data_IF_918399825802
#
_entry.id   IF_918399825802
#
_cell.length_a   1.000
_cell.length_b   1.000
_cell.length_c   1.000
_cell.angle_alpha   90.00
_cell.angle_beta   90.00
_cell.angle_gamma   90.00
#
_symmetry.space_group_name_H-M   'P 1'
#
loop_
_entity.id
_entity.type
_entity.pdbx_description
1 polymer ?
#
# COMPACT_ATOMS: atom_id res chain seq x y z
N UNK A 1 -11.10 -14.38 -31.80
CA UNK A 1 -10.67 -14.54 -30.32
C UNK A 1 -9.64 -13.23 -29.96
N UNK A 2 -9.74 -12.21 -29.50
CA UNK A 2 -9.00 -11.36 -29.11
C UNK A 2 -7.37 -11.96 -28.40
N UNK A 3 -6.24 -11.46 -28.83
CA UNK A 3 -4.93 -12.48 -28.09
C UNK A 3 -4.89 -11.70 -26.83
N UNK A 4 -5.15 -10.69 -26.57
CA UNK A 4 -4.88 -9.22 -25.68
C UNK A 4 -6.11 -10.07 -24.54
N UNK A 5 -5.47 -9.99 -23.15
CA UNK A 5 -6.36 -9.82 -21.98
C UNK A 5 -7.06 -9.04 -21.85
N UNK A 6 -8.22 -9.60 -21.44
CA UNK A 6 -9.39 -8.45 -20.79
C UNK A 6 -9.04 -7.71 -19.60
N UNK A 7 -8.24 -6.19 -19.73
CA UNK A 7 -7.46 -5.65 -18.31
C UNK A 7 -8.37 -5.55 -17.22
N UNK A 8 -10.39 -5.55 -17.50
CA UNK A 8 -10.90 -5.37 -16.36
C UNK A 8 -10.89 -6.62 -15.26
N UNK A 9 -10.97 -7.88 -15.82
CA UNK A 9 -10.46 -9.05 -14.67
C UNK A 9 -9.47 -9.22 -14.42
N UNK A 10 -8.53 -8.80 -14.36
CA UNK A 10 -7.31 -8.40 -13.84
C UNK A 10 -7.18 -7.27 -12.55
N UNK A 11 -6.60 -7.77 -11.70
CA UNK A 11 -6.69 -7.24 -10.64
C UNK A 11 -5.43 -6.17 -10.15
N UNK A 12 -4.91 -5.37 -9.42
CA UNK A 12 -3.84 -4.79 -8.31
C UNK A 12 -4.08 -4.71 -7.35
N UNK A 13 -3.82 -5.32 -6.18
CA UNK A 13 -3.92 -5.00 -4.82
C UNK A 13 -3.14 -3.64 -4.21
N UNK A 14 -4.46 -3.11 -3.47
CA UNK A 14 -3.54 -1.75 -2.59
C UNK A 14 -3.98 -2.39 -1.41
N UNK A 15 -2.57 -2.03 -0.82
CA UNK A 15 -2.06 -2.73 0.41
C UNK A 15 -1.55 -1.83 1.25
N UNK A 16 -1.93 -1.26 2.32
CA UNK A 16 -1.36 -0.49 3.65
C UNK A 16 -0.66 -0.60 4.70
N UNK A 17 0.21 -0.07 4.82
CA UNK A 17 1.15 -0.39 6.14
C UNK A 17 0.86 0.45 7.32
N UNK A 18 0.92 0.00 8.42
CA UNK A 18 0.90 0.74 9.79
C UNK A 18 1.37 -0.15 10.60
N UNK A 19 1.42 0.16 12.00
CA UNK A 19 1.61 -0.78 13.34
C UNK A 19 0.35 -0.63 14.23
N UNK A 20 0.16 -1.55 15.26
CA UNK A 20 -0.85 -1.71 16.38
C UNK A 20 -0.47 -0.59 17.38
N UNK A 21 0.70 -0.23 17.25
CA UNK A 21 1.40 0.61 18.30
C UNK A 21 -0.12 2.00 18.21
N UNK A 22 -0.44 2.19 17.42
CA UNK A 22 -1.22 3.80 17.16
C UNK A 22 -2.67 3.49 17.47
N UNK A 23 -2.87 2.24 17.63
CA UNK A 23 -4.73 1.84 18.45
C UNK A 23 -5.15 1.62 17.42
N UNK A 24 -6.94 1.76 17.68
CA UNK A 24 -7.71 0.98 16.96
C UNK A 24 -8.25 2.57 16.54
N UNK A 25 -8.14 3.65 16.76
CA UNK A 25 -9.05 4.51 16.07
C UNK A 25 -8.01 5.30 15.34
N UNK A 26 -6.64 5.14 15.11
CA UNK A 26 -6.18 5.58 14.54
C UNK A 26 -6.01 4.66 13.19
N UNK A 27 -5.97 3.28 13.51
CA UNK A 27 -5.99 2.09 12.46
C UNK A 27 -7.12 2.19 11.38
N UNK A 28 -8.58 2.91 12.18
CA UNK A 28 -9.81 2.98 11.46
C UNK A 28 -9.57 3.98 10.64
N UNK A 29 -9.14 5.56 11.06
CA UNK A 29 -8.99 6.41 9.98
C UNK A 29 -8.01 6.01 8.70
N UNK A 30 -6.94 5.09 8.89
CA UNK A 30 -5.82 4.66 7.98
C UNK A 30 -6.77 3.93 7.12
N UNK A 31 -7.42 2.88 7.20
CA UNK A 31 -8.23 2.02 6.69
C UNK A 31 -9.11 2.83 6.08
N UNK A 32 -9.78 3.83 6.27
CA UNK A 32 -10.56 4.81 5.85
C UNK A 32 -10.11 5.20 4.56
N UNK A 33 -8.79 6.53 5.13
CA UNK A 33 -7.74 7.15 4.23
C UNK A 33 -7.40 6.13 3.13
N UNK A 34 -6.96 5.03 3.33
CA UNK A 34 -6.22 4.20 2.50
C UNK A 34 -7.64 3.75 1.47
N UNK A 35 -8.62 3.06 1.92
CA UNK A 35 -9.73 3.06 1.00
C UNK A 35 -10.22 4.20 -0.54
N UNK A 36 -10.34 5.10 0.13
CA UNK A 36 -10.58 6.54 -0.36
C UNK A 36 -9.64 6.29 -1.77
N UNK A 37 -8.41 6.42 -1.43
CA UNK A 37 -7.22 6.48 -2.36
C UNK A 37 -7.13 5.25 -3.38
N UNK A 38 -7.77 4.07 -2.16
CA UNK A 38 -7.93 3.01 -3.62
C UNK A 38 -9.09 2.85 -4.64
N UNK A 39 -10.13 3.52 -4.34
CA UNK A 39 -11.02 4.06 -5.09
C UNK A 39 -11.09 5.30 -5.55
N UNK A 40 -10.78 5.59 -5.36
CA UNK A 40 -9.81 7.15 -6.58
C UNK A 40 -9.64 6.58 -7.71
N UNK A 41 -8.08 5.59 -7.24
CA UNK A 41 -7.22 5.19 -8.74
C UNK A 41 -7.92 3.95 -9.32
N UNK A 42 -8.76 3.60 -8.61
CA UNK A 42 -9.65 2.29 -9.54
C UNK A 42 -11.00 3.05 -10.00
N UNK A 43 -11.42 4.44 -9.97
CA UNK A 43 -12.46 4.97 -10.92
C UNK A 43 -11.77 5.55 -12.03
N UNK A 44 -10.54 6.12 -11.86
CA UNK A 44 -9.75 6.30 -13.21
C UNK A 44 -9.73 5.98 -13.89
N UNK A 45 -9.99 6.68 -15.32
CA UNK A 45 -10.16 5.74 -17.11
C UNK A 45 -8.13 5.49 -17.54
N UNK A 46 -7.04 6.28 -16.92
CA UNK A 46 -6.44 5.89 -16.84
C UNK A 46 -5.90 4.22 -16.09
N UNK A 47 -6.06 3.61 -15.01
CA UNK A 47 -6.11 2.79 -14.52
C UNK A 47 -6.73 1.55 -15.19
N UNK A 48 -6.86 0.78 -16.13
CA UNK A 48 -7.58 -0.15 -16.62
C UNK A 48 -8.09 -1.71 -16.16
N UNK A 49 -7.21 -1.69 -15.20
CA UNK A 49 -7.37 -3.04 -14.32
C UNK A 49 -8.19 -2.85 -12.99
N UNK A 50 -8.89 -3.24 -11.96
CA UNK A 50 -9.83 -3.12 -11.16
C UNK A 50 -8.28 -3.17 -9.71
N UNK A 51 -8.84 -1.94 -8.83
CA UNK A 51 -8.19 -1.85 -7.82
C UNK A 51 -8.53 -2.79 -6.85
N UNK A 52 -7.97 -3.24 -5.70
CA UNK A 52 -8.66 -4.01 -5.21
C UNK A 52 -8.29 -3.78 -3.81
N UNK A 53 -8.98 -2.82 -2.96
CA UNK A 53 -8.15 -2.81 -1.47
C UNK A 53 -7.80 -3.78 -0.33
N UNK A 54 -7.09 -3.58 0.14
CA UNK A 54 -6.47 -5.03 1.67
C UNK A 54 -6.78 -4.24 2.78
N UNK A 55 -6.80 -4.68 3.70
CA UNK A 55 -6.84 -4.34 5.05
C UNK A 55 -5.53 -3.71 5.28
N UNK A 56 -5.64 -3.24 5.97
CA UNK A 56 -4.47 -2.54 6.99
C UNK A 56 -3.66 -3.25 7.10
N UNK A 57 -2.19 -3.96 6.90
CA UNK A 57 -0.97 -4.47 7.36
C UNK A 57 -0.73 -4.26 8.60
N UNK A 58 -0.45 -4.68 9.63
CA UNK A 58 0.25 -4.26 11.19
C UNK A 58 0.90 -5.07 11.81
N UNK A 59 1.28 -6.53 11.21
CA UNK A 59 2.48 -7.30 11.59
C UNK A 59 2.65 -8.13 10.84
N UNK A 60 3.90 -9.10 10.73
CA UNK A 60 4.75 -9.60 9.41
C UNK A 60 3.63 -10.74 9.17
N UNK A 61 2.54 -11.82 9.94
CA UNK A 61 2.44 -12.69 9.56
C UNK A 61 1.00 -12.42 8.34
N UNK A 62 0.33 -11.34 8.93
CA UNK A 62 -0.77 -10.71 7.83
C UNK A 62 0.14 -10.11 6.67
N UNK A 63 1.08 -9.43 6.42
CA UNK A 63 1.95 -8.99 5.56
C UNK A 63 2.24 -10.36 4.68
N UNK A 64 2.94 -11.35 5.05
CA UNK A 64 3.20 -12.32 4.71
C UNK A 64 2.60 -12.85 4.14
N UNK A 65 1.43 -13.42 4.72
CA UNK A 65 -0.26 -14.26 3.92
C UNK A 65 -0.97 -13.29 2.95
N UNK A 66 -0.88 -11.79 3.10
CA UNK A 66 -1.50 -11.17 1.78
C UNK A 66 -0.15 -11.37 0.41
N UNK A 67 0.92 -11.32 1.03
CA UNK A 67 1.86 -11.77 -0.32
C UNK A 67 1.52 -13.31 -1.23
N UNK A 68 1.27 -14.17 -0.20
CA UNK A 68 1.03 -15.57 -0.75
C UNK A 68 0.05 -15.57 -1.04
N UNK A 69 -0.67 -15.42 -0.79
CA UNK A 69 -2.50 -14.81 -1.60
C UNK A 69 -2.51 -14.27 -2.68
N UNK A 70 -1.48 -13.32 -2.89
CA UNK A 70 -1.48 -12.24 -4.39
C UNK A 70 -0.81 -13.02 -5.04
N UNK A 71 0.35 -13.86 -5.06
CA UNK A 71 0.98 -14.98 -5.74
C UNK A 71 -0.15 -16.00 -6.41
N UNK A 72 -0.81 -16.86 -5.02
CA UNK A 72 -1.67 -17.64 -5.51
C UNK A 72 -2.94 -17.49 -6.32
N UNK A 73 -3.47 -15.89 -6.41
CA UNK A 73 -3.99 -15.56 -7.70
C UNK A 73 -3.63 -15.46 -9.15
N UNK A 74 -4.71 -15.88 -9.71
CA UNK A 74 -4.27 -15.94 -11.52
C UNK A 74 -4.49 -14.39 -11.69
N UNK A 75 -5.80 -14.16 -11.06
CA UNK A 75 -6.32 -12.52 -11.59
C UNK A 75 -5.33 -11.13 -11.31
N UNK A 76 -4.66 -11.61 -9.82
CA UNK A 76 -3.66 -10.78 -9.42
C UNK A 76 -2.24 -10.21 -10.53
N UNK A 77 -2.38 -9.23 -10.34
CA UNK A 77 -1.15 -8.69 -11.55
C UNK A 77 -0.17 -7.76 -11.05
N UNK A 78 -0.40 -7.62 -9.66
CA UNK A 78 0.85 -7.15 -8.73
C UNK A 78 0.03 -6.24 -7.90
N UNK A 79 0.96 -5.51 -6.69
CA UNK A 79 0.31 -4.69 -5.77
C UNK A 79 1.06 -3.22 -5.99
N UNK A 80 0.32 -2.63 -5.31
CA UNK A 80 0.63 -1.01 -4.92
C UNK A 80 0.75 -0.90 -3.23
N UNK A 81 1.64 -0.86 -2.90
CA UNK A 81 1.99 -0.79 -1.60
C UNK A 81 1.89 1.20 -1.13
N UNK A 82 2.04 1.49 0.16
CA UNK A 82 1.76 2.85 0.80
C UNK A 82 1.65 2.44 2.15
N UNK A 83 3.04 3.15 2.90
CA UNK A 83 3.18 3.54 4.24
C UNK A 83 2.62 4.63 4.96
N UNK A 84 1.22 4.64 5.42
CA UNK A 84 0.02 5.58 5.40
C UNK A 84 0.99 6.36 6.81
N UNK A 85 1.26 5.36 7.73
CA UNK A 85 2.25 5.32 8.72
C UNK A 85 3.10 5.10 8.82
N UNK A 86 4.02 5.04 9.87
CA UNK A 86 5.16 4.42 10.17
C UNK A 86 4.97 3.07 10.26
N UNK A 87 5.36 2.38 9.44
CA UNK A 87 5.06 0.18 9.58
C UNK A 87 6.57 -0.24 9.23
N UNK A 88 6.78 -0.58 10.40
CA UNK A 88 8.40 -1.34 10.98
C UNK A 88 8.93 -1.74 9.63
N UNK A 89 9.87 -1.65 8.81
CA UNK A 89 10.16 -2.39 7.57
C UNK A 89 10.50 -3.58 7.94
N UNK A 90 11.28 -3.76 8.89
CA UNK A 90 11.15 -5.27 9.37
C UNK A 90 10.27 -6.52 9.42
N UNK A 91 9.02 -6.15 9.88
CA UNK A 91 7.64 -6.86 9.43
C UNK A 91 7.37 -7.07 8.11
N UNK A 92 7.82 -6.30 6.88
CA UNK A 92 7.68 -6.98 5.46
C UNK A 92 8.77 -7.61 5.11
N UNK A 93 10.23 -7.71 5.73
CA UNK A 93 11.00 -8.92 5.25
C UNK A 93 10.20 -10.15 4.53
N UNK A 94 9.65 -10.87 5.49
CA UNK A 94 9.29 -12.48 5.14
C UNK A 94 7.98 -12.27 3.93
N UNK A 95 7.48 -10.96 3.68
CA UNK A 95 6.58 -11.00 2.93
C UNK A 95 7.19 -10.88 1.69
N UNK A 96 7.68 -9.70 1.69
CA UNK A 96 8.77 -9.36 0.22
C UNK A 96 9.68 -10.43 -0.52
N UNK A 97 10.38 -11.11 0.55
CA UNK A 97 10.63 -12.04 0.11
C UNK A 97 10.33 -13.15 -0.79
N UNK A 98 8.61 -13.24 -0.08
CA UNK A 98 8.17 -14.83 -0.76
C UNK A 98 7.06 -13.71 -2.07
N UNK A 99 7.04 -12.49 -2.23
CA UNK A 99 6.55 -12.03 -3.51
C UNK A 99 6.78 -11.88 -4.22
N UNK A 100 6.30 -12.59 -5.50
CA UNK A 100 6.57 -13.29 -6.77
C UNK A 100 5.69 -12.38 -7.82
N UNK A 101 4.69 -11.39 -7.66
CA UNK A 101 4.59 -10.35 -8.19
C UNK A 101 4.45 -9.19 -8.58
N UNK A 102 4.93 -8.33 -9.63
CA UNK A 102 5.30 -6.97 -9.35
C UNK A 102 4.95 -6.07 -8.63
N UNK A 103 5.83 -5.03 -7.82
CA UNK A 103 5.53 -4.06 -6.63
C UNK A 103 5.70 -2.66 -7.19
N UNK A 104 4.52 -2.20 -6.69
CA UNK A 104 4.74 -0.66 -7.19
C UNK A 104 4.83 -0.10 -5.48
N UNK A 105 5.99 0.90 -5.03
CA UNK A 105 5.45 1.72 -4.18
C UNK A 105 5.14 3.00 -4.25
N UNK A 106 4.19 3.19 -3.94
CA UNK A 106 3.02 4.49 -4.27
C UNK A 106 3.48 5.48 -3.12
N UNK A 107 4.52 6.38 -2.70
CA UNK A 107 4.74 6.97 -2.11
C UNK A 107 3.70 8.65 -2.07
N UNK A 108 2.96 8.46 -1.10
CA UNK A 108 1.98 9.50 -1.34
C UNK A 108 1.13 10.13 0.31
N UNK A 109 0.60 10.92 0.29
CA UNK A 109 -0.37 11.21 1.67
C UNK A 109 -1.42 11.69 1.25
N UNK A 110 -2.63 11.26 1.98
CA UNK A 110 -4.33 11.46 2.12
C UNK A 110 -4.53 12.68 1.51
N UNK A 111 -3.66 13.60 2.40
CA UNK A 111 -4.34 14.90 1.92
C UNK A 111 -3.09 16.00 1.22
N UNK A 112 -3.38 16.58 0.11
CA UNK A 112 -3.49 17.56 -1.03
C UNK A 112 -2.27 18.93 -0.44
N UNK A 113 -2.59 19.24 0.65
CA UNK A 113 -2.31 20.45 1.53
C UNK A 113 -1.75 20.27 2.82
N UNK A 114 -0.95 20.58 4.02
CA UNK A 114 -1.14 20.36 5.21
C UNK A 114 -1.97 21.83 6.02
N UNK A 115 -2.83 21.33 6.49
CA UNK A 115 -3.75 22.00 7.93
C UNK A 115 -3.32 22.98 8.75
N UNK A 116 -2.55 23.82 7.99
CA UNK A 116 -1.51 24.79 8.49
C UNK A 116 -2.41 25.33 9.51
N UNK A 117 -3.65 26.02 9.87
CA UNK A 117 -4.34 26.19 11.24
C UNK A 117 -4.65 24.80 12.23
N UNK A 118 -4.73 23.84 11.83
CA UNK A 118 -5.23 23.32 12.35
C UNK A 118 -4.27 21.69 12.87
N UNK A 119 -3.77 21.88 12.55
CA UNK A 119 -2.56 20.77 12.23
C UNK A 119 -2.01 19.99 13.78
N UNK A 120 -1.92 18.95 14.23
CA UNK A 120 -1.33 19.01 15.37
C UNK A 120 -0.77 17.67 15.85
N UNK A 121 -0.60 17.02 16.76
CA UNK A 121 0.30 15.36 17.00
C UNK A 121 -0.34 14.42 16.31
N UNK A 122 -2.10 14.38 16.40
CA UNK A 122 -2.95 13.58 15.97
C UNK A 122 -2.78 13.35 14.78
N UNK A 123 -2.72 14.40 14.03
CA UNK A 123 -2.70 14.89 12.61
C UNK A 123 -1.32 13.87 12.06
N UNK A 124 -0.39 14.52 12.85
CA UNK A 124 1.30 14.37 12.98
C UNK A 124 1.54 12.92 13.37
N UNK A 125 0.63 11.74 13.62
CA UNK A 125 0.43 10.66 13.93
C UNK A 125 0.23 9.54 13.34
N UNK A 126 -1.06 10.61 12.58
CA UNK A 126 -1.86 9.66 11.57
C UNK A 126 -1.66 9.59 10.25
N UNK A 127 -0.91 10.79 9.44
CA UNK A 127 -0.10 10.97 8.28
C UNK A 127 1.52 10.92 8.20
N UNK A 128 1.90 9.92 8.15
CA UNK A 128 3.09 9.83 8.62
C UNK A 128 4.39 9.06 7.40
N UNK A 129 3.55 9.18 6.09
CA UNK A 129 3.67 8.63 4.74
C UNK A 129 5.36 9.38 4.21
N UNK A 130 5.49 10.43 5.23
CA UNK A 130 6.90 11.26 4.37
C UNK A 130 7.89 10.45 5.02
N UNK A 131 7.92 9.29 6.01
CA UNK A 131 8.71 9.30 6.78
C UNK A 131 8.70 7.38 6.75
N UNK A 132 7.32 7.19 6.73
CA UNK A 132 7.22 5.24 6.75
C UNK A 132 7.98 4.65 5.37
N UNK A 133 7.01 5.26 4.11
CA UNK A 133 7.37 5.63 2.98
C UNK A 133 9.28 5.39 2.45
N UNK A 134 10.07 6.14 3.52
CA UNK A 134 11.29 6.27 3.19
C UNK A 134 12.22 4.85 3.95
N UNK A 135 11.39 4.72 4.75
CA UNK A 135 12.14 3.43 5.85
C UNK A 135 11.39 2.35 5.42
N UNK A 136 10.22 2.18 4.44
CA UNK A 136 9.71 0.93 3.36
C UNK A 136 10.36 1.06 1.93
N UNK A 137 11.26 2.33 1.44
CA UNK A 137 12.27 2.25 0.05
C UNK A 137 13.39 1.91 0.41
N UNK A 138 13.66 1.76 1.46
CA UNK A 138 15.22 1.52 2.44
C UNK A 138 15.05 -0.09 2.03
N UNK A 139 14.23 -0.80 2.62
CA UNK A 139 13.62 -2.47 2.60
C UNK A 139 13.75 -2.84 1.66
N UNK A 140 13.15 -2.15 0.55
CA UNK A 140 13.14 -2.71 -0.84
C UNK A 140 14.08 -2.83 -1.48
N UNK A 141 14.91 -1.77 -1.45
CA UNK A 141 16.49 -1.36 -1.70
C UNK A 141 17.29 -2.80 -0.84
N UNK A 142 17.32 -3.09 0.32
CA UNK A 142 17.96 -3.52 0.84
C UNK A 142 17.94 -5.01 0.57
N UNK A 143 16.64 -5.92 0.20
CA UNK A 143 16.33 -6.76 -0.35
C UNK A 143 16.35 -7.13 -1.69
N UNK A 144 17.15 -6.06 -2.30
CA UNK A 144 17.12 -6.44 -3.59
C UNK A 144 15.73 -6.45 -4.68
N UNK A 145 14.38 -5.87 -3.80
CA UNK A 145 13.14 -6.03 -4.82
C UNK A 145 13.24 -5.53 -5.99
N UNK A 146 13.07 -5.80 -6.81
CA UNK A 146 12.48 -5.09 -8.33
C UNK A 146 11.29 -4.50 -7.81
N UNK A 147 11.49 -2.85 -7.70
CA UNK A 147 9.94 -2.22 -8.14
C UNK A 147 9.94 -1.16 -9.01
N UNK A 148 8.66 -0.23 -9.16
CA UNK A 148 8.21 0.93 -9.13
C UNK A 148 7.98 2.13 -7.94
N UNK A 149 8.20 2.85 -8.44
CA UNK A 149 8.42 4.06 -7.17
C UNK A 149 7.65 5.31 -7.60
N UNK A 150 6.34 5.65 -7.53
CA UNK A 150 5.66 7.19 -8.21
C UNK A 150 5.71 7.64 -6.60
N UNK A 151 6.20 9.15 -6.82
CA UNK A 151 5.89 10.18 -5.88
C UNK A 151 4.88 10.93 -5.97
N UNK A 152 3.71 11.36 -5.43
CA UNK A 152 2.99 12.37 -5.55
C UNK A 152 1.72 12.44 -4.44
#
# INVERSE_FOLDING_TARGET
>A
MSILPNLKELEVWFVTGSQHLYGPETLAQVAEQSRQIADQLGASADVPVRVVWKPVLTDSDAIRRVMLEANAADTVIGLVAWMHTFSPAKMWITGLDALQKPLLHLHTQANVALPWGEIDFDFMNLNQAAHGDREFGYILTRLGIARTTVVG
#
